data_IF_065797593493
#
_entry.id   IF_065797593493
#
_cell.length_a   1.000
_cell.length_b   1.000
_cell.length_c   1.000
_cell.angle_alpha   90.00
_cell.angle_beta   90.00
_cell.angle_gamma   90.00
#
_symmetry.space_group_name_H-M   'P 1'
#
loop_
_entity.id
_entity.type
_entity.pdbx_description
1 polymer ?
#
# COMPACT_ATOMS: atom_id res chain seq x y z
N UNK A 1 -2.15 -8.96 -16.48
CA UNK A 1 -1.49 -9.86 -16.49
C UNK A 1 0.01 -9.91 -15.96
N UNK A 2 0.26 -9.42 -16.89
CA UNK A 2 1.83 -9.46 -17.07
C UNK A 2 2.48 -8.60 -15.75
N UNK A 3 2.25 -7.21 -15.55
CA UNK A 3 2.40 -6.53 -14.27
C UNK A 3 2.04 -7.43 -13.21
N UNK A 4 1.03 -8.58 -12.91
CA UNK A 4 0.55 -8.70 -11.83
C UNK A 4 1.85 -9.76 -11.38
N UNK A 5 1.98 -10.32 -12.12
CA UNK A 5 3.38 -11.36 -12.19
C UNK A 5 5.36 -11.28 -11.81
N UNK A 6 5.12 -9.79 -12.66
CA UNK A 6 6.04 -8.86 -12.52
C UNK A 6 6.11 -8.75 -10.82
N UNK A 7 4.92 -7.81 -10.80
CA UNK A 7 5.07 -7.28 -8.83
C UNK A 7 5.04 -8.60 -7.54
N UNK A 8 4.77 -9.86 -8.46
CA UNK A 8 4.82 -10.90 -7.52
C UNK A 8 5.77 -11.61 -7.35
N UNK A 9 6.69 -12.00 -8.53
CA UNK A 9 8.48 -12.53 -8.84
C UNK A 9 9.65 -11.33 -7.99
N UNK A 10 8.85 -9.65 -8.04
CA UNK A 10 9.59 -8.88 -7.36
C UNK A 10 9.84 -8.79 -5.84
N UNK A 11 8.34 -9.39 -5.32
CA UNK A 11 8.43 -9.62 -4.01
C UNK A 11 8.86 -10.90 -3.48
N UNK A 12 9.06 -11.71 -4.25
CA UNK A 12 10.18 -12.81 -3.41
C UNK A 12 11.17 -12.81 -3.89
N UNK A 13 12.08 -11.98 -5.05
CA UNK A 13 13.22 -11.23 -4.67
C UNK A 13 13.80 -10.52 -3.35
N UNK A 14 12.81 -9.87 -2.60
CA UNK A 14 12.99 -9.10 -1.66
C UNK A 14 13.13 -9.33 -0.21
N UNK A 15 13.87 -9.04 0.35
CA UNK A 15 14.08 -9.53 1.76
C UNK A 15 13.48 -9.15 2.66
N UNK A 16 12.10 -9.53 3.19
CA UNK A 16 11.44 -8.59 4.16
C UNK A 16 12.46 -8.02 6.05
N UNK A 17 13.34 -8.93 6.09
CA UNK A 17 14.18 -8.36 7.05
C UNK A 17 15.06 -7.05 6.91
N UNK A 18 15.32 -7.41 5.56
CA UNK A 18 16.05 -5.98 5.15
C UNK A 18 15.30 -4.20 5.20
N UNK A 19 14.36 -4.84 4.58
CA UNK A 19 13.05 -4.11 4.14
C UNK A 19 12.66 -3.30 5.78
N UNK A 20 12.54 -4.52 7.00
CA UNK A 20 12.48 -4.05 8.46
C UNK A 20 13.68 -3.20 8.79
N UNK A 21 15.00 -3.64 8.66
CA UNK A 21 16.37 -2.86 9.13
C UNK A 21 16.24 -1.71 8.33
N UNK A 22 15.95 -0.80 6.96
CA UNK A 22 15.32 0.39 6.68
C UNK A 22 14.15 1.23 7.04
N UNK A 23 13.24 0.67 7.84
CA UNK A 23 12.34 1.15 7.95
C UNK A 23 12.10 2.29 8.95
N UNK A 24 13.31 3.17 9.67
CA UNK A 24 13.16 4.00 9.59
C UNK A 24 13.74 5.21 8.65
N UNK A 25 14.24 5.11 7.95
CA UNK A 25 15.07 5.83 6.31
C UNK A 25 13.50 5.83 5.79
N UNK A 26 12.79 4.43 5.78
CA UNK A 26 11.58 4.37 5.03
C UNK A 26 10.79 5.33 5.61
N UNK A 27 10.26 5.75 6.68
CA UNK A 27 8.93 6.20 7.39
C UNK A 27 10.09 7.64 7.08
N UNK A 28 11.40 7.90 7.03
CA UNK A 28 12.15 9.63 6.69
C UNK A 28 11.68 9.89 5.84
N UNK A 29 12.23 9.02 4.56
CA UNK A 29 11.88 9.26 3.51
C UNK A 29 10.93 9.54 2.71
N UNK A 30 9.93 8.34 2.88
CA UNK A 30 7.76 8.62 3.03
C UNK A 30 7.54 10.00 3.21
N UNK A 31 7.58 10.08 4.50
CA UNK A 31 7.04 10.92 5.29
C UNK A 31 7.75 12.68 4.43
N UNK A 32 8.50 12.62 3.87
CA UNK A 32 9.19 13.84 3.29
C UNK A 32 8.64 13.39 1.55
N UNK A 33 8.65 12.77 0.95
CA UNK A 33 8.05 12.32 0.19
C UNK A 33 6.76 12.61 0.01
N UNK A 34 5.76 12.75 0.85
CA UNK A 34 4.13 12.76 1.12
C UNK A 34 3.96 14.19 1.22
N UNK A 35 4.67 14.65 2.20
CA UNK A 35 4.73 16.02 3.12
C UNK A 35 5.32 17.30 1.78
N UNK A 36 6.00 17.23 0.78
CA UNK A 36 6.47 17.62 -0.20
C UNK A 36 5.12 17.81 -1.00
N UNK A 37 4.70 16.25 -1.63
CA UNK A 37 3.58 16.38 -2.83
C UNK A 37 2.42 16.18 -2.20
N UNK A 38 2.11 16.35 -0.95
CA UNK A 38 0.75 16.74 -0.77
C UNK A 38 0.55 18.27 -0.11
N UNK A 39 1.48 18.77 0.50
CA UNK A 39 1.41 20.42 0.05
C UNK A 39 1.49 20.91 -1.10
N UNK A 40 2.50 20.65 -2.11
CA UNK A 40 2.10 21.01 -3.16
C UNK A 40 0.89 21.16 -4.20
N UNK A 41 0.46 19.93 -3.55
CA UNK A 41 -1.08 19.69 -4.08
C UNK A 41 -2.54 20.55 -3.50
N UNK A 42 -2.26 20.39 -2.51
CA UNK A 42 -3.26 21.39 -1.78
C UNK A 42 -3.00 22.84 -1.93
N UNK A 43 -1.45 23.49 -2.35
CA UNK A 43 -1.47 24.40 -2.54
C UNK A 43 -2.19 24.90 -3.79
N UNK A 44 -1.89 23.82 -5.07
CA UNK A 44 -1.76 24.62 -6.28
C UNK A 44 -3.76 24.42 -6.36
N UNK A 45 -4.76 23.35 -5.55
CA UNK A 45 -5.72 23.42 -5.62
C UNK A 45 -6.46 25.08 -4.52
N UNK A 46 -5.83 25.09 -4.19
CA UNK A 46 -5.77 26.22 -3.49
C UNK A 46 -5.45 27.62 -4.26
N UNK A 47 -4.88 27.65 -4.88
CA UNK A 47 -4.37 29.03 -6.15
C UNK A 47 -5.27 28.80 -6.90
N UNK A 48 -5.76 27.27 -7.37
CA UNK A 48 -7.15 27.72 -8.62
C UNK A 48 -8.05 27.73 -7.84
N UNK A 49 -8.35 28.30 -7.18
CA UNK A 49 -9.56 28.41 -6.36
C UNK A 49 -10.59 27.58 -6.24
N UNK A 50 -10.34 26.08 -6.20
CA UNK A 50 -11.58 25.18 -5.43
C UNK A 50 -11.84 24.77 -4.58
N UNK A 51 -13.36 24.24 -4.29
CA UNK A 51 -13.68 23.89 -2.94
C UNK A 51 -13.01 23.01 -2.18
N UNK A 52 -12.90 23.13 -0.76
CA UNK A 52 -12.11 22.26 0.04
C UNK A 52 -11.96 20.45 -0.18
N UNK A 53 -13.17 20.17 -0.50
CA UNK A 53 -13.28 18.49 -0.97
C UNK A 53 -12.57 18.31 -2.27
N UNK A 54 -12.51 19.48 -3.19
CA UNK A 54 -11.85 19.66 -4.75
C UNK A 54 -10.08 19.21 -4.38
N UNK A 55 -9.94 19.93 -3.35
CA UNK A 55 -8.28 20.50 -2.94
C UNK A 55 -7.62 19.02 -2.30
N UNK A 56 -8.91 18.57 -1.32
CA UNK A 56 -8.55 17.55 -0.91
C UNK A 56 -8.05 16.56 -2.17
N UNK A 57 -8.95 16.26 -2.75
CA UNK A 57 -8.91 14.87 -3.92
C UNK A 57 -7.49 15.40 -4.44
N UNK A 58 -7.41 16.87 -5.28
CA UNK A 58 -6.66 16.88 -5.98
C UNK A 58 -5.12 16.79 -5.29
N UNK A 59 -4.67 16.83 -4.06
CA UNK A 59 -3.46 16.79 -3.03
C UNK A 59 -3.40 15.26 -2.99
N UNK A 60 -4.32 14.48 -2.94
CA UNK A 60 -4.43 12.94 -3.16
C UNK A 60 -3.86 12.50 -4.76
N UNK A 61 -4.37 12.91 -5.50
CA UNK A 61 -3.89 12.49 -7.01
C UNK A 61 -2.25 13.11 -7.02
N UNK A 62 -1.85 14.25 -6.54
CA UNK A 62 -0.34 14.91 -6.52
C UNK A 62 0.25 14.24 -6.07
N UNK A 63 -0.31 13.17 -4.63
CA UNK A 63 0.50 12.66 -3.72
C UNK A 63 1.09 11.29 -4.25
N UNK A 64 0.48 10.65 -4.91
CA UNK A 64 0.95 9.52 -4.77
C UNK A 64 0.89 8.79 -6.58
N UNK A 65 2.23 8.13 -6.27
CA UNK A 65 2.74 7.40 -7.29
C UNK A 65 2.63 5.76 -7.40
N UNK A 66 2.30 5.46 -8.75
CA UNK A 66 2.26 4.30 -9.25
C UNK A 66 3.22 2.83 -8.81
N UNK A 67 3.14 2.33 -8.20
CA UNK A 67 3.67 1.19 -7.27
C UNK A 67 4.26 -0.07 -8.62
N UNK A 68 3.50 -0.13 -9.30
CA UNK A 68 3.38 -1.39 -10.38
C UNK A 68 4.55 -0.53 -11.44
N UNK A 69 4.20 0.49 -11.64
CA UNK A 69 5.23 1.61 -13.05
C UNK A 69 6.58 1.37 -12.35
N UNK A 70 6.79 1.74 -11.01
CA UNK A 70 8.35 1.93 -10.92
C UNK A 70 8.65 0.48 -10.56
N UNK A 71 8.27 -0.67 -9.87
CA UNK A 71 8.32 -1.88 -9.73
C UNK A 71 8.94 -2.22 -11.68
N UNK A 72 7.90 -2.05 -12.29
CA UNK A 72 8.28 -2.66 -13.52
C UNK A 72 9.96 -1.58 -14.08
N UNK A 73 9.88 -0.21 -13.82
CA UNK A 73 10.92 0.65 -14.37
C UNK A 73 12.23 -0.45 -13.63
N UNK A 74 12.54 -0.55 -12.28
CA UNK A 74 13.33 -1.09 -11.64
C UNK A 74 13.59 -2.30 -12.26
N UNK A 75 13.00 -3.43 -12.72
CA UNK A 75 13.07 -4.29 -13.82
C UNK A 75 13.85 -4.26 -14.89
N UNK A 76 12.78 -3.22 -15.68
CA UNK A 76 13.50 -3.21 -16.83
C UNK A 76 14.90 -2.53 -17.12
N UNK A 77 15.04 -1.81 -16.21
CA UNK A 77 16.26 -1.23 -15.89
C UNK A 77 17.49 -2.42 -15.06
N UNK A 78 16.77 -3.89 -14.53
CA UNK A 78 17.76 -4.38 -14.09
C UNK A 78 18.08 -3.87 -12.65
N UNK A 79 17.63 -3.01 -12.11
CA UNK A 79 18.51 -2.40 -10.67
C UNK A 79 17.44 -3.08 -9.61
N UNK A 80 16.79 -4.17 -9.57
CA UNK A 80 16.33 -5.20 -8.54
C UNK A 80 17.06 -5.40 -7.48
N UNK A 81 18.16 -5.82 -7.80
CA UNK A 81 19.62 -5.99 -6.50
C UNK A 81 19.99 -4.95 -5.90
N UNK A 82 19.84 -3.58 -6.42
CA UNK A 82 20.39 -2.84 -6.30
C UNK A 82 20.18 -2.32 -4.38
N UNK A 83 21.51 -1.71 -4.00
CA UNK A 83 20.56 -1.37 -2.67
C UNK A 83 19.90 -0.08 -2.21
N UNK A 84 20.04 0.94 -3.29
CA UNK A 84 18.46 1.70 -3.50
C UNK A 84 16.86 1.32 -3.47
N UNK A 85 16.87 -0.19 -4.15
CA UNK A 85 15.86 -0.27 -4.54
C UNK A 85 15.24 -0.96 -3.59
N UNK A 86 15.52 -1.44 -2.62
CA UNK A 86 15.12 -1.53 -1.35
C UNK A 86 13.95 -0.41 -0.51
N UNK A 87 15.30 0.87 -0.84
CA UNK A 87 14.31 1.86 -0.09
C UNK A 87 13.45 2.61 -0.88
N UNK A 88 13.43 2.69 -2.20
CA UNK A 88 12.40 3.21 -3.44
C UNK A 88 11.10 2.22 -2.76
N UNK A 89 11.47 0.81 -2.89
CA UNK A 89 10.06 0.16 -2.56
C UNK A 89 9.50 0.01 -1.58
N UNK A 90 10.26 0.41 -0.47
CA UNK A 90 10.02 0.52 1.06
C UNK A 90 8.98 1.93 0.93
N UNK A 91 9.33 3.03 0.19
CA UNK A 91 8.85 4.30 0.20
C UNK A 91 7.31 4.10 -0.39
N UNK A 92 7.29 3.67 -1.17
CA UNK A 92 6.45 3.11 -2.12
C UNK A 92 5.20 2.13 -1.36
N UNK A 93 5.81 1.50 -0.46
CA UNK A 93 4.79 0.41 0.47
C UNK A 93 4.33 1.61 1.65
N UNK A 94 4.78 2.19 2.05
CA UNK A 94 4.55 3.46 2.71
C UNK A 94 3.86 4.32 2.31
N UNK A 95 4.16 5.32 1.20
CA UNK A 95 2.76 5.79 0.07
C UNK A 95 1.86 4.76 0.50
N UNK A 96 1.56 3.23 -0.19
CA UNK A 96 0.33 2.57 -0.30
C UNK A 96 -0.39 2.72 1.39
N UNK A 97 0.18 2.77 2.08
CA UNK A 97 -0.34 2.50 3.83
C UNK A 97 -1.06 4.39 3.70
N UNK A 98 -0.11 5.13 3.25
CA UNK A 98 -1.24 6.14 3.47
C UNK A 98 -1.74 6.51 2.14
N UNK A 99 -2.55 6.40 1.48
CA UNK A 99 -3.68 6.03 0.45
C UNK A 99 -4.42 5.33 1.13
N UNK A 100 -4.49 4.26 1.60
CA UNK A 100 -5.65 3.57 2.33
C UNK A 100 -6.17 4.31 3.49
N UNK A 101 -4.97 4.87 4.28
CA UNK A 101 -6.11 6.30 5.26
C UNK A 101 -6.36 7.33 4.68
N UNK A 102 -5.54 7.60 4.25
CA UNK A 102 -5.99 8.62 3.08
C UNK A 102 -7.76 8.80 2.47
N UNK A 103 -7.66 8.02 1.48
CA UNK A 103 -8.65 7.59 0.78
C UNK A 103 -10.31 7.17 1.88
N UNK A 104 -9.63 6.55 3.24
CA UNK A 104 -11.39 6.38 4.04
C UNK A 104 -11.07 7.37 4.96
N UNK A 105 -10.50 8.54 4.79
CA UNK A 105 -10.64 10.04 5.84
C UNK A 105 -11.89 10.76 4.20
N UNK A 106 -10.87 10.33 2.94
CA UNK A 106 -11.46 11.59 2.21
C UNK A 106 -13.62 10.94 1.60
N UNK A 107 -13.06 9.39 1.71
CA UNK A 107 -14.29 8.06 1.29
C UNK A 107 -15.21 9.21 2.50
N UNK A 108 -15.11 8.75 3.64
CA UNK A 108 -15.96 9.12 4.92
C UNK A 108 -16.39 10.89 4.86
N UNK A 109 -15.16 11.59 4.34
CA UNK A 109 -15.99 13.24 4.03
C UNK A 109 -16.65 13.17 2.91
N UNK A 110 -16.56 12.58 1.89
CA UNK A 110 -17.71 12.97 0.50
C UNK A 110 -19.24 12.10 0.53
N UNK A 111 -19.02 10.79 1.18
CA UNK A 111 -20.19 10.15 1.14
C UNK A 111 -20.94 9.84 3.23
N UNK A 112 -20.13 10.94 3.64
CA UNK A 112 -21.34 10.82 4.98
C UNK A 112 -21.38 12.48 5.34
N UNK A 113 -22.48 12.46 5.97
CA UNK A 113 -23.23 13.62 7.18
C UNK A 113 -21.73 14.25 7.40
N UNK A 114 -20.63 14.04 7.38
CA UNK A 114 -19.18 13.92 8.70
C UNK A 114 -19.61 15.54 8.89
N UNK A 115 -20.14 16.00 8.82
CA UNK A 115 -19.71 17.95 9.55
C UNK A 115 -19.72 17.97 10.97
N UNK A 116 -19.61 16.82 11.24
CA UNK A 116 -19.17 16.35 12.63
C UNK A 116 -18.18 15.78 13.13
N UNK A 117 -16.91 16.32 13.76
CA UNK A 117 -15.65 16.26 14.53
C UNK A 117 -15.63 14.37 14.89
N UNK A 118 -16.66 14.34 15.11
CA UNK A 118 -17.06 12.93 16.04
C UNK A 118 -16.85 11.48 14.91
N UNK A 119 -17.50 11.68 13.73
CA UNK A 119 -17.93 11.52 12.67
C UNK A 119 -16.15 10.39 12.23
N UNK A 120 -15.72 11.77 11.56
CA UNK A 120 -14.31 12.21 10.97
C UNK A 120 -13.29 11.33 12.25
N UNK A 121 -13.18 11.13 13.53
CA UNK A 121 -12.72 10.32 14.69
C UNK A 121 -12.91 9.26 14.58
N UNK A 122 -14.22 8.47 14.50
CA UNK A 122 -14.67 7.29 14.36
C UNK A 122 -14.42 6.74 13.14
N UNK A 123 -14.26 7.07 11.42
CA UNK A 123 -13.66 6.88 10.22
C UNK A 123 -12.18 6.27 10.23
N UNK A 124 -11.51 7.32 11.02
CA UNK A 124 -10.11 7.17 11.47
C UNK A 124 -10.02 5.84 11.84
N UNK A 125 -10.58 5.71 13.21
CA UNK A 125 -10.41 5.04 14.33
C UNK A 125 -10.97 3.69 13.36
N UNK A 126 -11.89 3.45 12.98
CA UNK A 126 -12.10 2.01 11.83
C UNK A 126 -11.31 2.09 11.16
N UNK A 127 -10.24 2.78 10.07
CA UNK A 127 -9.45 2.45 9.06
C UNK A 127 -8.30 2.04 10.00
N UNK A 128 -7.56 2.65 11.03
CA UNK A 128 -6.81 1.92 11.91
C UNK A 128 -7.29 1.10 12.32
N UNK A 129 -8.08 0.61 12.97
CA UNK A 129 -8.30 -0.62 13.53
C UNK A 129 -8.17 -1.84 12.27
N UNK A 130 -8.43 -1.64 11.19
CA UNK A 130 -8.53 -2.37 10.03
C UNK A 130 -7.09 -3.01 9.60
N UNK A 131 -6.32 -1.51 9.53
CA UNK A 131 -5.08 -1.59 9.24
C UNK A 131 -3.84 -2.49 10.32
N UNK A 132 -4.28 -2.36 11.93
CA UNK A 132 -3.59 -3.40 12.83
C UNK A 132 -4.11 -4.64 12.60
N UNK A 133 -5.44 -4.74 12.29
CA UNK A 133 -5.67 -6.27 12.16
C UNK A 133 -5.13 -7.06 10.91
N UNK A 134 -5.53 -6.34 9.55
CA UNK A 134 -4.80 -7.00 8.86
C UNK A 134 -2.91 -6.94 8.99
N UNK A 135 -2.67 -5.96 10.05
CA UNK A 135 -1.11 -6.28 9.75
C UNK A 135 -0.72 -7.19 10.91
N UNK A 136 -1.36 -7.54 11.57
CA UNK A 136 -1.24 -9.05 12.94
C UNK A 136 -1.60 -9.74 12.05
N UNK A 137 -2.98 -10.37 11.65
CA UNK A 137 -3.01 -11.20 10.39
C UNK A 137 -1.68 -11.59 9.46
N UNK A 138 -1.42 -10.50 8.32
CA UNK A 138 -0.05 -10.00 7.90
C UNK A 138 1.28 -11.32 8.26
N UNK A 139 1.24 -10.63 9.79
CA UNK A 139 3.14 -11.12 10.84
C UNK A 139 2.09 -12.44 11.08
N UNK A 140 1.44 -13.07 11.23
CA UNK A 140 0.85 -14.31 12.03
C UNK A 140 0.53 -15.44 11.01
N UNK A 141 0.31 -15.24 9.59
CA UNK A 141 -0.36 -15.76 8.81
C UNK A 141 1.13 -16.94 8.38
N UNK A 142 2.04 -16.36 8.16
CA UNK A 142 2.95 -16.69 7.23
C UNK A 142 3.16 -18.15 8.44
N UNK A 143 3.53 -17.88 9.76
CA UNK A 143 3.73 -19.27 10.78
C UNK A 143 2.86 -20.24 11.12
N UNK A 144 1.42 -19.18 10.93
CA UNK A 144 0.38 -20.49 10.73
C UNK A 144 0.27 -21.03 9.61
N UNK A 145 0.84 -20.73 8.26
CA UNK A 145 0.46 -21.24 7.45
C UNK A 145 1.74 -22.94 7.09
N UNK A 146 3.22 -21.70 8.04
CA UNK A 146 4.13 -23.21 8.08
C UNK A 146 4.09 -24.32 8.58
N UNK A 147 2.69 -24.05 9.86
CA UNK A 147 2.58 -25.04 10.66
C UNK A 147 1.68 -25.89 10.65
N UNK A 148 0.99 -25.38 9.14
CA UNK A 148 -0.09 -26.15 8.47
C UNK A 148 0.14 -27.14 7.66
N UNK A 149 1.02 -26.26 6.83
CA UNK A 149 1.49 -27.17 5.55
C UNK A 149 2.76 -27.22 5.81
N UNK A 150 3.46 -28.51 6.44
CA UNK A 150 4.81 -28.44 6.54
C UNK A 150 5.92 -28.53 5.79
N UNK A 151 5.62 -27.79 4.53
CA UNK A 151 6.31 -27.36 3.35
C UNK A 151 7.90 -26.97 3.38
N UNK A 152 8.64 -27.58 2.78
CA UNK A 152 10.17 -27.44 3.10
C UNK A 152 10.43 -26.26 2.26
N UNK A 153 9.93 -26.18 0.79
CA UNK A 153 10.21 -25.47 -0.22
C UNK A 153 9.74 -24.02 -0.41
N UNK A 154 10.29 -22.90 -0.28
CA UNK A 154 9.77 -21.14 -0.79
C UNK A 154 8.42 -21.75 -1.82
N UNK A 155 9.05 -22.36 -3.24
CA UNK A 155 8.39 -22.39 -4.58
C UNK A 155 6.90 -23.00 -4.35
N UNK A 156 6.81 -24.46 -3.21
CA UNK A 156 5.48 -24.85 -2.97
C UNK A 156 4.44 -24.06 -2.34
N UNK A 157 4.91 -23.31 -1.21
CA UNK A 157 4.64 -22.04 -0.56
C UNK A 157 4.18 -20.91 -1.46
N UNK A 158 4.83 -20.47 -2.36
CA UNK A 158 4.19 -19.67 -3.50
C UNK A 158 3.43 -20.31 -4.08
N UNK A 159 3.26 -21.50 -4.66
CA UNK A 159 2.02 -22.16 -5.56
C UNK A 159 1.17 -22.02 -4.61
N UNK A 160 0.72 -22.23 -3.41
CA UNK A 160 -0.44 -22.66 -2.55
C UNK A 160 -0.98 -21.18 -2.53
N UNK A 161 0.21 -20.61 -2.38
CA UNK A 161 -0.45 -18.87 -2.07
C UNK A 161 -1.70 -18.52 -3.33
N UNK A 162 -0.49 -18.43 -4.62
CA UNK A 162 -0.96 -18.12 -5.67
C UNK A 162 -2.45 -19.11 -6.13
N UNK A 163 -3.12 -20.18 -5.74
CA UNK A 163 -4.07 -20.86 -5.78
C UNK A 163 -4.72 -20.42 -4.80
N UNK A 164 -4.81 -20.39 -3.68
CA UNK A 164 -5.94 -19.49 -3.17
C UNK A 164 -5.94 -18.04 -3.35
N UNK A 165 -5.33 -17.37 -3.69
CA UNK A 165 -5.44 -16.05 -4.13
C UNK A 165 -6.70 -15.75 -5.75
N UNK A 166 -5.82 -16.99 -6.26
CA UNK A 166 -6.85 -17.18 -7.66
C UNK A 166 -8.34 -18.05 -6.84
N UNK A 167 -8.58 -18.63 -6.26
CA UNK A 167 -9.62 -19.44 -5.80
C UNK A 167 -10.69 -18.06 -5.65
N UNK A 168 -9.53 -17.26 -4.57
CA UNK A 168 -10.73 -16.11 -3.71
C UNK A 168 -11.15 -15.27 -5.11
N UNK A 169 -10.37 -15.00 -5.88
CA UNK A 169 -10.93 -13.93 -6.92
C UNK A 169 -12.23 -14.73 -7.91
N UNK A 170 -12.61 -16.48 -8.48
CA UNK A 170 -13.00 -17.13 -8.81
C UNK A 170 -14.61 -16.97 -7.85
N UNK A 171 -14.04 -17.39 -6.20
CA UNK A 171 -15.19 -17.25 -4.97
C UNK A 171 -15.86 -15.15 -5.67
N UNK A 172 -15.74 -14.30 -5.32
CA UNK A 172 -15.79 -13.53 -5.38
C UNK A 172 -16.68 -12.97 -6.74
N UNK A 173 -16.40 -13.19 -8.07
CA UNK A 173 -16.89 -13.29 -9.80
C UNK A 173 -18.42 -14.24 -9.27
N UNK A 174 -18.33 -15.11 -8.66
CA UNK A 174 -19.69 -16.06 -8.05
C UNK A 174 -20.52 -15.83 -7.35
N UNK A 175 -20.70 -14.32 -6.86
CA UNK A 175 -21.19 -13.90 -5.59
C UNK A 175 -21.81 -12.25 -6.23
N UNK A 176 -21.28 -11.75 -7.40
CA UNK A 176 -21.68 -10.75 -7.81
C UNK A 176 -22.58 -10.87 -9.31
#
# INVERSE_FOLDING_TARGET
MGVLFLLFYLGLEFSVGKLIKSGKSIAVGGSIYILINFSLGLLYGFITGFGFLEILIMAGVITISSSAIVAKVLVDLKRTANPETELILGIIMFEDIFLAVYLSVVSGLVLGDATTVGGALLSILIAFGYMMLFFIIARKMPKLLNKLFDIRSNEVFIIVIFAFCFLSLVFQKQFM
#
